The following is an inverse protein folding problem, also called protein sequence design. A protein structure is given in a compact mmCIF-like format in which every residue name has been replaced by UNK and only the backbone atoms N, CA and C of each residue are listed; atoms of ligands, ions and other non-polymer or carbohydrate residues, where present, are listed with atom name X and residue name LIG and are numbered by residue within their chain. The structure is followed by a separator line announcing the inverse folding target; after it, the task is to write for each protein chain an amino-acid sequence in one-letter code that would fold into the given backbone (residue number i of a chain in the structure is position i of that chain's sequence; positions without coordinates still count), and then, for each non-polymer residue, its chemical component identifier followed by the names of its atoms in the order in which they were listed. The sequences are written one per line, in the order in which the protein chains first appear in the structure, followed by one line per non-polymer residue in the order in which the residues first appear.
data_IF_324624215504
#
_entry.id   IF_324624215504
#
_cell.length_a   1.000
_cell.length_b   1.000
_cell.length_c   1.000
_cell.angle_alpha   90.00
_cell.angle_beta   90.00
_cell.angle_gamma   90.00
#
_symmetry.space_group_name_H-M   'P 1'
#
loop_
_entity.id
_entity.type
_entity.pdbx_description
1 polymer ?
#
# COMPACT_ATOMS: atom_id res chain seq x y z
N UNK A 1 1.85 2.64 -15.34
CA UNK A 1 1.68 1.11 -14.64
C UNK A 1 1.07 1.22 -13.44
N UNK A 2 0.71 1.69 -12.58
CA UNK A 2 -0.28 2.21 -11.51
C UNK A 2 -1.51 1.69 -11.94
N UNK A 3 -1.72 2.40 -12.77
CA UNK A 3 -3.23 2.56 -13.71
C UNK A 3 -4.04 0.71 -13.92
N UNK A 4 -2.50 0.43 -14.48
CA UNK A 4 -3.31 -1.27 -14.90
C UNK A 4 -3.18 -2.11 -14.05
N UNK A 5 -3.26 -2.16 -12.71
CA UNK A 5 -3.13 -2.99 -11.26
C UNK A 5 -4.55 -2.96 -11.16
N UNK A 6 -5.08 -4.15 -10.74
CA UNK A 6 -6.40 -3.94 -10.07
C UNK A 6 -6.41 -4.26 -8.55
N UNK A 7 -5.84 -5.05 -7.74
CA UNK A 7 -4.97 -5.46 -7.04
C UNK A 7 -3.88 -5.43 -6.00
N UNK A 8 -3.97 -5.08 -4.56
CA UNK A 8 -2.82 -4.73 -3.61
C UNK A 8 -2.21 -5.76 -2.93
N UNK A 9 -1.29 -6.06 -2.76
CA UNK A 9 -1.09 -6.93 -1.45
C UNK A 9 -0.24 -6.04 -0.44
N UNK A 10 -0.40 -5.24 0.59
CA UNK A 10 0.48 -5.41 1.68
C UNK A 10 0.95 -6.20 2.64
N UNK A 11 2.27 -6.03 2.55
CA UNK A 11 3.25 -6.84 3.81
C UNK A 11 3.06 -5.66 4.82
N UNK A 12 2.97 -5.44 5.90
CA UNK A 12 3.45 -4.56 7.26
C UNK A 12 4.22 -5.19 8.03
N UNK A 13 5.05 -5.11 8.39
CA UNK A 13 6.41 -5.06 9.44
C UNK A 13 6.31 -4.26 9.89
N UNK A 14 5.94 -4.50 11.56
CA UNK A 14 5.87 -3.40 12.80
C UNK A 14 7.06 -3.93 13.67
N UNK A 15 8.08 -3.13 14.09
CA UNK A 15 8.52 -3.03 15.28
C UNK A 15 8.14 -2.30 16.69
N UNK A 16 7.25 -1.77 16.08
CA UNK A 16 6.60 -1.50 17.67
C UNK A 16 5.80 -2.08 18.92
N UNK A 17 6.49 -1.96 20.04
CA UNK A 17 5.93 -2.12 21.20
C UNK A 17 5.83 -4.27 21.30
N UNK A 18 4.97 -4.80 20.42
CA UNK A 18 5.37 -6.24 19.83
C UNK A 18 5.33 -6.46 18.15
N UNK A 19 6.81 -7.06 17.95
CA UNK A 19 6.97 -7.52 16.18
C UNK A 19 5.65 -8.10 15.70
N UNK A 20 5.43 -7.55 14.67
CA UNK A 20 3.81 -8.18 14.22
C UNK A 20 4.08 -7.93 12.48
N UNK A 21 3.36 -9.17 12.12
CA UNK A 21 3.52 -9.08 10.95
C UNK A 21 1.96 -9.41 10.07
N UNK A 22 1.57 -7.91 9.14
CA UNK A 22 0.60 -8.08 8.67
C UNK A 22 0.45 -8.11 7.04
N UNK A 23 -0.09 -9.17 6.98
CA UNK A 23 -0.91 -9.32 5.35
C UNK A 23 -2.52 -8.42 4.96
N UNK A 24 -2.42 -7.58 4.29
CA UNK A 24 -3.75 -6.67 4.01
C UNK A 24 -3.28 -7.02 2.32
N UNK A 25 -5.13 -7.46 1.67
CA UNK A 25 -5.13 -7.18 0.52
C UNK A 25 -6.44 -6.31 0.08
N UNK A 26 -6.20 -5.87 -0.90
CA UNK A 26 -6.99 -4.71 -1.30
C UNK A 26 -7.31 -4.61 -2.83
N UNK A 27 -8.59 -3.96 -3.56
CA UNK A 27 -9.22 -3.84 -4.73
C UNK A 27 -8.97 -2.67 -4.55
N UNK A 28 -8.83 -2.38 -6.10
CA UNK A 28 -8.65 -0.55 -6.87
C UNK A 28 -9.62 -0.29 -6.55
N UNK A 29 -10.02 1.15 -6.02
CA UNK A 29 -11.25 1.49 -6.26
C UNK A 29 -11.82 1.94 -7.20
N UNK A 30 -13.10 2.01 -7.51
CA UNK A 30 -13.44 2.56 -8.89
C UNK A 30 -13.71 4.03 -9.70
N UNK A 31 -13.98 4.99 -8.12
CA UNK A 31 -13.54 5.99 -8.51
C UNK A 31 -12.79 6.87 -8.22
N UNK A 32 -11.80 7.58 -9.34
CA UNK A 32 -10.20 8.04 -8.64
C UNK A 32 -10.97 9.35 -8.82
N UNK A 33 -10.72 9.93 -8.33
CA UNK A 33 -10.62 11.49 -7.89
C UNK A 33 -9.46 12.66 -8.87
N UNK A 34 -8.64 12.19 -8.41
CA UNK A 34 -7.13 12.34 -8.80
C UNK A 34 -6.44 11.89 -9.27
N UNK A 35 -6.05 12.14 -10.39
CA UNK A 35 -5.13 11.44 -11.47
C UNK A 35 -4.09 11.28 -11.15
N UNK A 36 -3.46 11.88 -10.36
CA UNK A 36 -2.12 11.49 -9.56
C UNK A 36 -2.02 10.93 -8.47
N UNK A 37 -3.23 9.93 -8.17
CA UNK A 37 -3.48 8.86 -6.84
C UNK A 37 -3.82 7.75 -7.90
N UNK A 38 -3.89 6.86 -6.80
CA UNK A 38 -4.79 5.11 -7.05
C UNK A 38 -4.88 4.57 -5.79
N UNK A 39 -6.33 4.57 -5.43
CA UNK A 39 -6.96 4.11 -4.28
C UNK A 39 -7.34 2.42 -4.18
N UNK A 40 -7.29 1.99 -2.85
CA UNK A 40 -7.42 1.12 -2.88
C UNK A 40 -8.09 0.43 -1.10
N UNK A 41 -9.57 0.24 -1.50
CA UNK A 41 -9.74 -0.49 0.24
C UNK A 41 -8.63 -1.50 -0.17
N UNK A 42 -8.07 -2.08 1.63
CA UNK A 42 -7.81 -3.44 1.96
C UNK A 42 -7.97 -3.93 2.94
N UNK A 43 -8.18 -4.88 3.16
CA UNK A 43 -8.72 -5.41 4.62
C UNK A 43 -7.78 -6.52 5.21
N UNK A 44 -7.72 -6.96 6.10
CA UNK A 44 -6.80 -7.74 6.46
C UNK A 44 -7.23 -9.40 6.19
N UNK A 45 -5.71 -10.37 5.29
CA UNK A 45 -6.15 -11.31 5.66
C UNK A 45 -6.34 -12.48 6.67
N UNK A 46 -5.76 -12.39 7.63
CA UNK A 46 -5.67 -13.19 8.50
C UNK A 46 -6.12 -12.48 9.99
N UNK A 47 -6.97 -11.72 10.37
CA UNK A 47 -7.82 -10.87 11.65
C UNK A 47 -7.91 -12.20 12.33
N UNK A 48 -7.03 -11.39 14.07
CA UNK A 48 -7.24 -12.40 14.94
C UNK A 48 -8.64 -11.88 15.75
N UNK A 49 -8.92 -10.49 15.34
CA UNK A 49 -10.32 -10.18 15.76
C UNK A 49 -10.57 -8.95 14.79
N UNK A 50 -12.33 -9.14 14.78
CA UNK A 50 -12.74 -8.02 13.35
C UNK A 50 -12.06 -6.60 13.70
N UNK A 51 -11.41 -6.51 12.38
CA UNK A 51 -11.04 -5.59 12.12
C UNK A 51 -11.51 -4.58 10.79
N UNK A 52 -11.49 -3.40 10.84
CA UNK A 52 -12.57 -2.49 9.90
C UNK A 52 -11.16 -2.52 8.40
N UNK A 53 -12.15 -2.03 7.33
CA UNK A 53 -11.19 -2.07 6.26
C UNK A 53 -10.49 -0.82 6.46
N UNK A 54 -9.62 -0.54 5.45
CA UNK A 54 -8.61 0.61 5.75
C UNK A 54 -8.52 1.10 3.74
N UNK A 55 -7.92 2.52 3.90
CA UNK A 55 -8.50 2.99 2.58
C UNK A 55 -6.46 3.33 2.40
N UNK A 56 -5.60 2.93 1.62
CA UNK A 56 -4.30 3.33 1.25
C UNK A 56 -4.51 3.87 -0.20
N UNK A 57 -3.54 5.12 -0.21
CA UNK A 57 -3.40 5.61 -1.40
C UNK A 57 -2.22 5.47 -1.94
N UNK A 58 -2.29 5.35 -3.11
CA UNK A 58 -0.69 5.88 -3.79
C UNK A 58 -0.39 6.80 -4.53
N UNK A 59 0.15 7.67 -4.49
CA UNK A 59 0.44 8.97 -5.25
C UNK A 59 1.72 8.93 -6.10
N UNK A 60 1.48 9.46 -7.32
CA UNK A 60 2.82 9.71 -8.30
C UNK A 60 2.61 10.89 -8.90
N UNK A 61 3.63 12.07 -8.12
CA UNK A 61 3.54 13.52 -8.27
C UNK A 61 5.04 13.60 -8.73
N UNK A 62 4.83 13.32 -10.43
CA UNK A 62 5.82 13.52 -10.94
C UNK A 62 6.70 12.84 -10.86
N UNK A 63 8.08 12.24 -10.57
CA UNK A 63 8.68 11.46 -10.93
C UNK A 63 8.96 10.55 -9.00
N UNK A 64 8.15 11.04 -8.01
CA UNK A 64 7.91 10.45 -6.72
C UNK A 64 7.11 9.47 -6.34
N UNK A 65 6.68 8.70 -6.16
CA UNK A 65 6.03 7.91 -5.33
C UNK A 65 5.68 7.77 -3.93
N UNK A 66 4.47 8.00 -3.68
CA UNK A 66 4.26 8.05 -1.83
C UNK A 66 2.84 7.03 -1.59
N UNK A 67 2.86 6.50 -0.66
CA UNK A 67 1.62 5.97 -0.19
C UNK A 67 0.96 7.04 1.39
N UNK A 68 -0.48 6.76 1.13
CA UNK A 68 -0.85 7.10 2.72
C UNK A 68 -2.00 6.15 3.09
N UNK A 69 -2.41 5.97 4.12
CA UNK A 69 -2.91 4.61 4.49
C UNK A 69 -3.86 5.38 5.71
N UNK A 70 -4.99 4.87 6.65
CA UNK A 70 -6.14 6.32 6.80
C UNK A 70 -5.66 6.13 8.80
N UNK A 71 -5.09 4.69 9.14
CA UNK A 71 -4.60 4.67 10.43
C UNK A 71 -2.73 5.71 10.32
N UNK A 72 -2.88 6.13 9.51
CA UNK A 72 -1.51 7.34 9.75
C UNK A 72 -2.21 8.35 9.23
N UNK A 73 -3.35 9.10 9.41
CA UNK A 73 -3.91 10.16 9.03
C UNK A 73 -2.80 11.67 8.98
N UNK A 74 -2.76 11.93 7.71
CA UNK A 74 -1.83 13.10 6.89
C UNK A 74 -0.69 12.61 6.65
N UNK A 75 -0.21 11.51 7.40
CA UNK A 75 0.91 10.88 6.71
C UNK A 75 1.48 10.55 5.28
N UNK A 76 2.55 10.83 4.56
CA UNK A 76 2.72 9.98 3.23
C UNK A 76 4.46 9.78 3.51
N UNK A 77 4.34 8.41 3.04
CA UNK A 77 5.31 7.73 3.44
C UNK A 77 6.10 7.47 1.94
N UNK A 78 7.35 7.88 1.59
CA UNK A 78 7.88 7.61 0.10
C UNK A 78 8.55 6.09 -0.17
N UNK A 79 8.23 5.78 -1.64
CA UNK A 79 8.32 4.49 -2.24
C UNK A 79 9.64 4.31 -2.77
N UNK A 80 9.68 3.39 -2.48
CA UNK A 80 10.97 3.38 -3.74
C UNK A 80 10.04 1.98 -4.71
N UNK A 81 10.66 2.12 -5.70
CA UNK A 81 9.61 0.88 -6.71
C UNK A 81 10.99 -0.17 -7.92
N UNK A 82 10.28 -1.50 -7.28
CA UNK A 82 11.01 -2.49 -7.91
C UNK A 82 10.04 -3.07 -8.85
N UNK A 83 10.62 -3.64 -10.53
CA UNK A 83 9.87 -3.51 -11.53
C UNK A 83 10.47 -5.63 -11.47
N UNK A 84 9.25 -6.16 -11.45
CA UNK A 84 9.19 -7.90 -12.07
C UNK A 84 9.81 -7.45 -13.19
N UNK A 85 10.43 -9.42 -13.94
CA UNK A 85 10.10 -9.55 -15.05
C UNK A 85 9.01 -9.85 -16.11
N UNK A 86 7.88 -9.66 -15.19
CA UNK A 86 6.58 -9.40 -15.12
C UNK A 86 5.84 -8.13 -15.10
N UNK A 87 5.52 -7.83 -16.30
CA UNK A 87 4.96 -6.12 -16.83
C UNK A 87 3.93 -5.99 -16.22
N UNK A 88 3.21 -6.79 -15.56
CA UNK A 88 1.96 -6.70 -14.56
C UNK A 88 2.20 -6.73 -12.78
N UNK A 89 3.14 -6.76 -12.95
CA UNK A 89 3.53 -6.78 -11.54
C UNK A 89 4.72 -5.57 -10.86
N UNK A 90 3.86 -5.24 -9.63
CA UNK A 90 5.12 -3.70 -9.22
C UNK A 90 5.32 -4.20 -7.42
N UNK A 91 6.53 -4.01 -7.33
CA UNK A 91 7.06 -3.87 -6.12
C UNK A 91 7.41 -2.71 -5.80
N UNK A 92 6.50 -2.23 -4.94
CA UNK A 92 6.90 -0.97 -4.20
C UNK A 92 7.02 -0.79 -2.04
N UNK A 93 8.29 -0.30 -2.22
CA UNK A 93 8.70 -0.51 -0.31
C UNK A 93 8.73 0.99 0.06
N UNK A 94 8.56 1.03 1.39
CA UNK A 94 8.90 2.08 2.23
C UNK A 94 9.34 1.59 3.57
N UNK A 95 10.00 2.50 4.02
CA UNK A 95 10.31 2.52 5.10
C UNK A 95 10.42 3.58 6.39
N UNK A 96 9.78 3.31 7.63
CA UNK A 96 9.39 4.37 7.97
C UNK A 96 10.22 4.10 9.97
N UNK A 97 11.29 4.74 10.51
CA UNK A 97 11.44 4.18 11.17
C UNK A 97 11.47 2.71 11.97
N UNK A 98 11.14 2.26 12.79
CA UNK A 98 10.70 0.71 12.40
C UNK A 98 9.64 -0.12 11.99
N UNK A 99 9.08 0.39 11.07
CA UNK A 99 8.12 -0.07 10.21
C UNK A 99 8.50 -0.17 8.68
N UNK A 100 8.65 -1.62 8.56
CA UNK A 100 8.64 -1.80 6.75
C UNK A 100 7.64 -2.65 6.09
N UNK A 101 6.99 -1.97 4.85
CA UNK A 101 6.14 -1.75 3.91
C UNK A 101 6.31 -2.19 2.84
N UNK A 102 5.87 -3.25 2.33
CA UNK A 102 5.69 -3.55 0.67
C UNK A 102 4.54 -3.64 0.66
N UNK A 103 4.72 -3.25 -0.74
CA UNK A 103 3.21 -2.87 -1.45
C UNK A 103 3.28 -3.72 -2.74
N UNK A 104 2.23 -5.01 -3.22
CA UNK A 104 2.63 -5.63 -4.42
C UNK A 104 1.08 -5.54 -5.31
N UNK A 105 1.97 -5.05 -6.31
CA UNK A 105 0.25 -4.57 -7.02
C UNK A 105 0.26 -5.38 -8.44
N UNK A 106 -0.48 -6.07 -8.83
CA UNK A 106 -1.13 -6.82 -9.64
C UNK A 106 -2.56 -6.91 -10.54
#
# INVERSE_FOLDING_TARGET
MLEKSEFITVYWLSGWFQEKFEIWKGRKDQVQSDPESVGFTIHLLLPLTEEEPSHLRIFSRGRKLSFSVEWFPGEEFPLKAYFSENPREMLLMAEFQRESVFLHLT
#
